data_IF_897969748533
#
_entry.id   IF_897969748533
#
_cell.length_a   1.000
_cell.length_b   1.000
_cell.length_c   1.000
_cell.angle_alpha   90.00
_cell.angle_beta   90.00
_cell.angle_gamma   90.00
#
_symmetry.space_group_name_H-M   'P 1'
#
loop_
_entity.id
_entity.type
_entity.pdbx_description
1 polymer ?
#
# COMPACT_ATOMS: atom_id res chain seq x y z
N UNK A 1 -5.52 3.46 -17.84
CA UNK A 1 -5.55 4.55 -17.84
C UNK A 1 -5.06 5.22 -17.05
N UNK A 2 -3.94 6.48 -17.55
CA UNK A 2 -2.90 7.21 -16.88
C UNK A 2 -3.90 8.26 -16.36
N UNK A 3 -3.71 9.12 -15.39
CA UNK A 3 -3.61 10.50 -14.91
C UNK A 3 -3.35 11.71 -15.71
N UNK A 4 -3.62 12.11 -16.42
CA UNK A 4 -3.15 13.18 -17.37
C UNK A 4 -2.73 14.51 -16.37
N UNK A 5 -1.76 14.80 -16.18
CA UNK A 5 -0.94 16.18 -15.59
C UNK A 5 -0.85 17.02 -16.49
N UNK A 6 -1.24 18.15 -16.26
CA UNK A 6 -1.25 19.62 -17.23
C UNK A 6 0.28 20.28 -16.65
N UNK A 7 0.90 20.32 -17.66
CA UNK A 7 1.83 21.25 -17.32
C UNK A 7 1.75 22.49 -17.30
N UNK A 8 1.93 23.46 -15.99
CA UNK A 8 2.05 24.98 -16.03
C UNK A 8 3.05 25.34 -14.95
N UNK A 9 3.82 26.06 -15.02
CA UNK A 9 5.34 26.56 -14.24
C UNK A 9 5.17 27.38 -13.77
N UNK A 10 3.34 28.17 -13.66
CA UNK A 10 3.40 29.91 -13.47
C UNK A 10 3.26 30.00 -12.06
N UNK A 11 3.12 28.63 -11.12
CA UNK A 11 3.24 28.39 -9.71
C UNK A 11 3.96 28.00 -9.44
N UNK A 12 4.92 27.51 -9.66
CA UNK A 12 6.82 27.27 -9.17
C UNK A 12 7.93 28.70 -9.55
N UNK A 13 8.48 29.27 -7.86
CA UNK A 13 8.88 30.25 -8.78
C UNK A 13 10.16 29.39 -9.05
N UNK A 14 11.02 28.47 -9.01
CA UNK A 14 11.80 28.16 -10.23
C UNK A 14 11.63 28.09 -11.77
N UNK A 15 10.47 27.70 -11.70
CA UNK A 15 10.43 27.53 -13.39
C UNK A 15 9.41 28.47 -13.92
N UNK A 16 8.31 29.40 -12.82
CA UNK A 16 7.66 30.38 -13.71
C UNK A 16 8.49 31.45 -14.67
N UNK A 17 7.95 32.14 -15.61
CA UNK A 17 8.65 32.72 -16.49
C UNK A 17 8.19 34.39 -16.20
N UNK A 18 9.43 35.35 -16.47
CA UNK A 18 9.07 37.03 -15.73
C UNK A 18 7.81 37.23 -16.47
N UNK A 19 7.22 38.26 -15.50
CA UNK A 19 6.03 38.52 -16.01
C UNK A 19 3.93 38.04 -15.23
N UNK A 20 4.81 37.16 -15.04
CA UNK A 20 3.14 36.06 -15.27
C UNK A 20 2.27 37.27 -13.90
N UNK A 21 0.89 37.16 -14.43
CA UNK A 21 -0.19 37.71 -13.87
C UNK A 21 -0.73 36.99 -12.76
N UNK A 22 -1.18 37.80 -11.90
CA UNK A 22 -1.92 37.19 -10.56
C UNK A 22 -2.94 36.08 -11.06
N UNK A 23 -3.70 36.33 -12.09
CA UNK A 23 -4.13 34.80 -12.65
C UNK A 23 -4.21 33.98 -12.85
N UNK A 24 -2.80 33.93 -13.97
CA UNK A 24 -1.67 32.81 -14.21
C UNK A 24 -1.04 32.01 -13.09
N UNK A 25 -1.00 32.50 -12.13
CA UNK A 25 -0.41 31.82 -11.05
C UNK A 25 -1.72 31.12 -10.02
N UNK A 26 -2.51 31.91 -10.05
CA UNK A 26 -3.77 31.27 -9.51
C UNK A 26 -4.12 30.08 -10.24
N UNK A 27 -4.39 30.48 -11.73
CA UNK A 27 -5.00 28.79 -12.54
C UNK A 27 -3.91 27.98 -12.48
N UNK A 28 -2.82 27.81 -12.07
CA UNK A 28 -1.57 27.24 -11.78
C UNK A 28 -1.82 26.48 -11.06
N UNK A 29 -2.10 26.92 -9.49
CA UNK A 29 -2.35 26.83 -7.83
C UNK A 29 -3.51 25.55 -8.30
N UNK A 30 -4.68 26.13 -8.83
CA UNK A 30 -5.70 25.81 -8.80
C UNK A 30 -5.69 23.84 -10.00
N UNK A 31 -4.86 24.18 -10.84
CA UNK A 31 -4.52 23.16 -11.77
C UNK A 31 -3.68 21.92 -10.85
N UNK A 32 -2.60 22.54 -10.35
CA UNK A 32 -2.28 21.37 -9.65
C UNK A 32 -2.53 21.14 -8.64
N UNK A 33 -3.73 21.47 -7.39
CA UNK A 33 -4.40 20.94 -6.88
C UNK A 33 -5.45 20.03 -7.52
N UNK A 34 -5.96 19.82 -8.48
CA UNK A 34 -7.00 19.29 -9.22
C UNK A 34 -6.21 18.01 -9.44
N UNK A 35 -5.13 18.08 -10.09
CA UNK A 35 -4.27 17.45 -10.51
C UNK A 35 -3.59 15.76 -9.22
N UNK A 36 -3.11 16.78 -8.02
CA UNK A 36 -2.89 15.56 -6.88
C UNK A 36 -4.26 15.24 -6.33
N UNK A 37 -5.11 15.79 -6.62
CA UNK A 37 -6.43 15.14 -5.93
C UNK A 37 -6.81 13.96 -7.03
N UNK A 38 -6.33 14.13 -7.61
CA UNK A 38 -7.01 13.44 -8.99
C UNK A 38 -5.46 11.58 -8.54
N UNK A 39 -4.81 12.35 -8.44
CA UNK A 39 -3.42 10.91 -8.23
C UNK A 39 -4.08 10.51 -6.71
N UNK A 40 -4.34 11.00 -5.67
CA UNK A 40 -4.73 10.90 -4.32
C UNK A 40 -6.16 10.23 -4.60
N UNK A 41 -6.73 10.69 -5.26
CA UNK A 41 -8.19 9.45 -5.32
C UNK A 41 -7.71 7.95 -6.09
N UNK A 42 -7.15 8.05 -6.84
CA UNK A 42 -6.46 6.85 -7.47
C UNK A 42 -5.72 5.81 -5.83
N UNK A 43 -5.08 6.46 -5.48
CA UNK A 43 -4.54 6.06 -4.25
C UNK A 43 -5.25 5.08 -3.29
N UNK A 44 -6.08 5.97 -2.84
CA UNK A 44 -7.40 5.18 -2.07
C UNK A 44 -7.87 4.55 -2.44
N UNK A 45 -8.79 4.50 -3.73
CA UNK A 45 -9.17 3.48 -4.17
C UNK A 45 -8.55 1.93 -4.16
N UNK A 46 -7.17 2.11 -4.52
CA UNK A 46 -6.22 1.13 -4.45
C UNK A 46 -6.08 0.47 -3.08
N UNK A 47 -5.85 1.45 -2.17
CA UNK A 47 -5.71 1.01 -0.72
C UNK A 47 -7.31 0.57 0.15
N UNK A 48 -8.84 0.64 -0.77
CA UNK A 48 -9.80 0.04 -0.33
C UNK A 48 -9.79 -1.36 -0.95
N UNK A 49 -9.10 -1.25 -2.48
CA UNK A 49 -9.27 -3.18 -2.90
C UNK A 49 -8.10 -3.69 -2.41
N UNK A 50 -7.29 -3.28 -1.68
CA UNK A 50 -6.64 -4.02 -0.61
C UNK A 50 -7.19 -4.31 0.49
N UNK A 51 -7.93 -3.97 1.34
CA UNK A 51 -8.71 -4.00 2.06
C UNK A 51 -9.92 -4.81 1.96
N UNK A 52 -10.84 -4.94 0.85
CA UNK A 52 -11.71 -5.76 0.17
C UNK A 52 -11.60 -6.89 -0.07
N UNK A 53 -9.55 -7.37 -0.48
CA UNK A 53 -8.91 -8.46 -0.63
C UNK A 53 -8.19 -9.16 0.31
N UNK A 54 -7.86 -8.15 1.48
CA UNK A 54 -7.42 -8.88 2.96
C UNK A 54 -7.72 -9.77 2.83
N UNK A 55 -6.55 -11.07 3.20
CA UNK A 55 -6.78 -12.38 2.84
C UNK A 55 -7.44 -13.54 2.72
N UNK A 56 -7.40 -13.17 1.27
CA UNK A 56 -8.67 -13.48 -0.18
C UNK A 56 -7.78 -15.19 -0.03
N UNK A 57 -6.59 -15.64 0.41
CA UNK A 57 -6.08 -16.89 0.29
C UNK A 57 -6.36 -17.92 1.67
N UNK A 58 -6.77 -16.46 2.65
CA UNK A 58 -7.32 -17.42 3.92
C UNK A 58 -9.38 -18.17 3.02
N UNK A 59 -9.93 -17.34 2.81
CA UNK A 59 -10.83 -17.80 2.21
C UNK A 59 -10.84 -18.68 1.03
N UNK A 60 -10.28 -18.36 -0.10
CA UNK A 60 -10.11 -19.17 -1.40
C UNK A 60 -9.52 -20.94 -1.14
N UNK A 61 -9.01 -21.13 0.40
CA UNK A 61 -8.15 -22.36 0.46
C UNK A 61 -8.30 -22.64 1.61
N UNK A 62 -9.64 -22.28 2.47
CA UNK A 62 -10.26 -22.34 3.57
C UNK A 62 -10.09 -23.97 4.26
N UNK A 63 -10.20 -25.26 3.62
CA UNK A 63 -9.65 -25.87 3.60
C UNK A 63 -8.85 -26.61 4.38
N UNK A 64 -7.57 -26.05 3.39
CA UNK A 64 -6.11 -26.38 4.03
C UNK A 64 -5.83 -25.35 5.09
N UNK A 65 -6.44 -24.61 5.31
CA UNK A 65 -5.92 -23.74 6.14
C UNK A 65 -6.63 -24.45 7.54
N UNK A 66 -7.95 -24.77 7.96
CA UNK A 66 -8.80 -25.36 8.51
C UNK A 66 -7.26 -26.84 8.84
N UNK A 67 -7.30 -27.52 8.11
CA UNK A 67 -6.50 -28.59 8.38
C UNK A 67 -5.22 -28.84 8.59
N UNK A 68 -4.22 -27.58 8.49
CA UNK A 68 -3.24 -27.02 8.81
C UNK A 68 -3.50 -26.35 10.63
N UNK A 69 -4.46 -25.91 10.76
CA UNK A 69 -4.72 -25.12 12.07
C UNK A 69 -4.75 -26.31 12.95
N UNK A 70 -5.60 -26.95 12.58
CA UNK A 70 -5.79 -28.35 13.32
C UNK A 70 -4.68 -28.88 13.57
N UNK A 71 -4.07 -29.16 12.77
CA UNK A 71 -2.53 -30.13 13.09
C UNK A 71 -1.51 -29.45 14.07
N UNK A 72 -1.63 -27.93 14.32
CA UNK A 72 -0.98 -27.11 15.13
C UNK A 72 -1.85 -27.52 16.44
N UNK A 73 -2.95 -27.26 16.66
CA UNK A 73 -3.26 -27.50 18.01
C UNK A 73 -3.34 -28.74 18.53
N UNK A 74 -3.96 -29.90 17.78
CA UNK A 74 -4.07 -31.00 18.30
C UNK A 74 -3.05 -32.12 18.03
N UNK A 75 -2.01 -31.58 17.42
CA UNK A 75 -1.09 -32.78 17.03
C UNK A 75 0.67 -32.18 17.83
N UNK A 76 0.60 -30.44 17.32
CA UNK A 76 1.54 -29.61 18.02
C UNK A 76 2.60 -29.29 16.39
N UNK A 77 1.91 -29.67 15.23
CA UNK A 77 2.42 -29.54 13.97
C UNK A 77 3.16 -27.64 13.90
N UNK A 78 4.08 -27.82 13.04
CA UNK A 78 4.09 -26.35 13.33
C UNK A 78 3.33 -25.55 11.80
N UNK A 79 2.92 -24.24 12.47
CA UNK A 79 1.96 -24.02 11.48
C UNK A 79 2.82 -23.24 10.69
N UNK A 80 3.89 -22.39 11.04
CA UNK A 80 4.90 -21.84 9.72
C UNK A 80 5.20 -22.30 8.43
N UNK A 81 5.67 -23.42 8.85
CA UNK A 81 6.78 -24.51 7.82
C UNK A 81 5.45 -25.01 7.29
N UNK A 82 4.27 -24.78 7.43
CA UNK A 82 3.19 -25.41 6.95
C UNK A 82 2.64 -25.01 5.14
N UNK A 83 2.57 -25.54 4.50
CA UNK A 83 2.19 -25.69 2.95
C UNK A 83 0.78 -24.02 2.73
N UNK A 84 0.01 -24.53 3.91
CA UNK A 84 -0.80 -22.68 3.68
C UNK A 84 -0.29 -21.92 3.67
N UNK A 85 1.00 -22.00 5.16
CA UNK A 85 1.43 -20.59 5.52
C UNK A 85 2.53 -19.75 4.43
N UNK A 86 2.90 -20.66 3.96
CA UNK A 86 3.87 -20.68 2.75
C UNK A 86 2.91 -20.33 1.97
N UNK A 87 1.99 -20.32 1.55
CA UNK A 87 1.40 -19.98 0.23
C UNK A 87 0.70 -18.60 0.30
N UNK A 88 0.37 -18.63 1.68
CA UNK A 88 -0.30 -17.28 2.02
C UNK A 88 0.59 -15.83 2.39
N UNK A 89 1.75 -16.41 2.81
CA UNK A 89 2.48 -14.88 2.83
C UNK A 89 3.48 -14.96 1.22
N UNK A 90 3.28 -16.03 0.88
CA UNK A 90 3.72 -15.81 -0.71
C UNK A 90 3.34 -14.98 -1.62
N UNK A 91 1.37 -14.92 -1.73
CA UNK A 91 0.19 -14.70 -2.24
C UNK A 91 -0.36 -13.56 -1.45
N UNK A 92 -0.42 -12.86 -0.37
CA UNK A 92 -0.64 -12.06 0.20
C UNK A 92 0.30 -10.74 0.72
N UNK A 93 0.51 -9.44 0.36
CA UNK A 93 1.25 -8.44 0.51
C UNK A 93 1.29 -7.99 1.16
N UNK A 94 0.74 -8.03 2.90
CA UNK A 94 0.59 -7.43 4.24
C UNK A 94 1.45 -8.08 5.03
N UNK A 95 1.72 -9.28 4.63
CA UNK A 95 3.06 -10.03 5.26
C UNK A 95 4.68 -10.16 5.17
N UNK A 96 4.66 -8.34 5.17
CA UNK A 96 6.24 -7.86 5.06
C UNK A 96 7.26 -8.53 6.18
N UNK A 97 7.23 -8.85 7.46
CA UNK A 97 8.15 -9.13 7.82
C UNK A 97 8.55 -11.10 7.60
N UNK A 98 7.43 -11.49 7.15
CA UNK A 98 7.44 -12.98 6.83
C UNK A 98 8.38 -12.67 5.25
N UNK A 99 7.47 -12.34 4.39
CA UNK A 99 8.26 -12.14 3.09
C UNK A 99 7.83 -10.67 2.48
N UNK A 100 9.27 -9.30 2.17
CA UNK A 100 8.95 -8.39 1.24
C UNK A 100 9.14 -8.71 -0.05
N UNK A 101 7.86 -7.93 -0.83
CA UNK A 101 7.97 -8.07 -2.30
C UNK A 101 8.95 -7.17 -2.60
N UNK A 102 9.86 -7.45 -3.95
CA UNK A 102 10.25 -6.32 -4.60
C UNK A 102 10.03 -5.28 -4.90
N UNK A 103 8.30 -5.04 -5.25
CA UNK A 103 7.71 -4.10 -5.88
C UNK A 103 6.87 -3.64 -3.97
N UNK A 104 7.39 -3.88 -3.24
CA UNK A 104 7.08 -3.49 -1.97
C UNK A 104 6.01 -1.66 -2.35
N UNK A 105 5.37 -1.24 -1.57
CA UNK A 105 4.76 -0.09 -1.64
C UNK A 105 4.09 0.26 -0.20
N UNK A 106 4.17 1.96 0.25
CA UNK A 106 3.32 2.29 1.24
C UNK A 106 1.78 1.57 1.64
N UNK A 107 1.50 1.56 0.54
CA UNK A 107 -0.02 0.75 0.74
C UNK A 107 -0.17 -0.59 1.25
N UNK A 108 0.91 -1.27 1.31
CA UNK A 108 1.41 -2.62 1.78
C UNK A 108 1.79 -2.50 2.91
N UNK A 109 2.35 -1.21 3.43
CA UNK A 109 2.84 -0.96 4.64
C UNK A 109 1.58 -0.78 5.57
N UNK A 110 0.59 -0.33 5.10
CA UNK A 110 -0.44 0.69 5.82
C UNK A 110 -1.41 -0.71 5.94
N UNK A 111 -1.66 -2.21 5.08
CA UNK A 111 -1.95 -3.07 5.28
C UNK A 111 -2.19 -3.48 6.58
N UNK A 112 -0.47 -4.11 6.04
CA UNK A 112 0.55 -4.39 7.49
C UNK A 112 -0.03 -4.02 8.55
N UNK A 113 0.02 -2.58 8.95
CA UNK A 113 -0.42 -1.82 10.08
C UNK A 113 -1.84 -2.00 10.33
N UNK A 114 -2.95 -1.86 9.54
CA UNK A 114 -4.47 -2.20 9.91
C UNK A 114 -4.65 -3.66 10.57
N UNK A 115 -4.17 -4.39 9.67
CA UNK A 115 -4.07 -6.05 10.09
C UNK A 115 -3.79 -6.12 11.35
N UNK A 116 -2.55 -5.78 11.66
CA UNK A 116 -1.56 -5.96 13.16
C UNK A 116 -3.01 -5.30 14.19
N UNK A 117 -3.04 -4.43 13.94
CA UNK A 117 -3.85 -3.17 14.91
C UNK A 117 -4.91 -4.20 15.55
N UNK A 118 -6.02 -4.39 13.98
CA UNK A 118 -7.05 -4.95 14.28
C UNK A 118 -6.99 -7.04 14.39
N UNK A 119 -6.34 -7.37 14.04
CA UNK A 119 -5.71 -8.74 14.70
C UNK A 119 -5.59 -9.04 16.05
N UNK A 120 -4.78 -8.05 16.61
CA UNK A 120 -4.56 -7.85 18.05
C UNK A 120 -5.28 -7.52 18.97
N UNK A 121 -5.98 -6.69 18.69
CA UNK A 121 -7.63 -5.83 19.16
C UNK A 121 -8.16 -6.98 19.49
N UNK A 122 -8.80 -8.17 18.32
CA UNK A 122 -9.55 -8.68 18.27
C UNK A 122 -9.49 -10.24 19.13
N UNK A 123 -8.05 -10.73 18.73
CA UNK A 123 -7.60 -11.88 19.15
C UNK A 123 -7.00 -11.78 20.67
N UNK A 124 -6.28 -10.45 21.74
CA UNK A 124 -6.48 -10.94 22.61
C UNK A 124 -6.84 -9.46 23.00
N UNK A 125 -7.61 -8.42 22.45
CA UNK A 125 -7.94 -6.87 23.36
C UNK A 125 -6.18 -5.94 23.40
N UNK A 126 -5.30 -6.51 23.10
CA UNK A 126 -3.90 -5.40 22.82
C UNK A 126 -3.40 -5.55 21.68
N UNK A 127 -2.55 -4.52 21.48
CA UNK A 127 -1.96 -4.47 20.39
C UNK A 127 -0.49 -4.38 20.83
N UNK A 128 0.34 -6.00 19.74
CA UNK A 128 1.29 -5.92 20.27
C UNK A 128 2.32 -4.98 19.47
N UNK A 129 3.86 -4.41 19.86
CA UNK A 129 4.23 -4.01 19.41
C UNK A 129 5.18 -4.05 17.77
N UNK A 130 4.79 -3.31 16.84
CA UNK A 130 4.99 -3.52 15.22
C UNK A 130 6.28 -2.64 15.01
N UNK A 131 7.06 -3.68 14.96
CA UNK A 131 8.31 -3.25 14.22
C UNK A 131 8.86 -3.80 12.92
N UNK A 132 9.32 -2.64 12.00
CA UNK A 132 9.51 -2.96 10.56
C UNK A 132 11.04 -2.13 10.40
N UNK A 133 11.63 -2.76 9.51
CA UNK A 133 12.93 -2.25 8.75
C UNK A 133 13.08 -1.26 8.04
N UNK A 134 14.05 -0.23 8.64
CA UNK A 134 13.85 1.28 7.28
C UNK A 134 14.36 0.92 6.47
N UNK A 135 14.78 -0.33 6.39
CA UNK A 135 15.34 -0.63 4.61
C UNK A 135 13.92 -1.12 4.32
N UNK A 136 12.91 -1.55 4.79
CA UNK A 136 11.17 -1.87 3.75
C UNK A 136 10.89 -0.78 3.58
N UNK A 137 10.74 0.28 4.95
CA UNK A 137 9.70 1.66 4.87
C UNK A 137 10.81 2.50 3.66
N UNK A 138 12.14 2.33 3.38
CA UNK A 138 12.58 3.28 2.37
C UNK A 138 12.12 2.78 0.93
N UNK A 139 12.64 0.93 0.82
CA UNK A 139 11.95 0.50 -0.53
C UNK A 139 10.70 0.82 -0.48
N UNK A 140 9.62 0.56 0.14
CA UNK A 140 8.43 1.23 0.07
C UNK A 140 8.21 2.44 -0.52
N UNK A 141 8.45 3.28 -0.01
CA UNK A 141 8.63 4.58 -0.84
C UNK A 141 9.11 4.96 -2.11
N UNK A 142 10.14 4.13 -2.08
CA UNK A 142 10.53 4.59 -3.80
C UNK A 142 10.11 3.88 -4.40
N UNK A 143 9.49 2.82 -4.42
CA UNK A 143 8.27 2.23 -5.33
C UNK A 143 7.15 2.70 -5.24
N UNK A 144 6.42 3.60 -4.14
CA UNK A 144 5.52 4.30 -4.54
C UNK A 144 5.78 5.68 -5.36
N UNK A 145 6.41 6.58 -5.02
CA UNK A 145 7.17 7.42 -6.09
C UNK A 145 7.53 6.73 -7.61
N UNK A 146 7.60 5.94 -7.65
CA UNK A 146 7.62 5.09 -9.32
C UNK A 146 6.46 4.79 -9.34
N UNK A 147 5.33 3.91 -8.31
CA UNK A 147 3.94 3.90 -8.52
C UNK A 147 2.99 4.98 -9.33
N UNK A 148 2.90 6.19 -8.43
CA UNK A 148 2.61 7.60 -8.58
C UNK A 148 3.25 8.21 -10.00
N UNK A 149 4.36 7.80 -10.29
CA UNK A 149 5.45 8.29 -11.27
C UNK A 149 4.69 7.46 -12.86
N UNK A 150 4.48 5.91 -12.40
CA UNK A 150 3.91 5.20 -13.63
C UNK A 150 2.64 5.54 -14.09
N UNK A 151 1.54 5.68 -13.22
CA UNK A 151 0.16 5.81 -12.98
C UNK A 151 -0.08 7.63 -13.55
N UNK A 152 0.98 8.43 -14.25
CA UNK A 152 0.73 9.87 -14.13
C UNK A 152 1.17 10.22 -15.62
N UNK A 153 0.98 11.03 -16.61
CA UNK A 153 1.75 11.36 -17.66
C UNK A 153 1.43 13.22 -18.10
N UNK A 154 1.93 13.19 -18.08
CA UNK A 154 2.31 15.26 -18.55
C UNK A 154 1.84 15.35 -19.56
N UNK A 155 0.99 16.57 -19.76
CA UNK A 155 0.67 16.93 -21.11
C UNK A 155 1.09 18.09 -21.42
#
# INVERSE_FOLDING_TARGET
MQIELHKNPNGDTRTAPKGITFEQFQEANCSHMTDVAAVMGQLCCMLSRNGERHDWTKKKYEKMFYNNFLATINVGADFVSGEWYQLHINEERHHLLSRCPEDVNLLDVIEMIVDCVCAGKTRSGEVRELEISSEILNKAFQNTVKLVDDMTVVK
#
